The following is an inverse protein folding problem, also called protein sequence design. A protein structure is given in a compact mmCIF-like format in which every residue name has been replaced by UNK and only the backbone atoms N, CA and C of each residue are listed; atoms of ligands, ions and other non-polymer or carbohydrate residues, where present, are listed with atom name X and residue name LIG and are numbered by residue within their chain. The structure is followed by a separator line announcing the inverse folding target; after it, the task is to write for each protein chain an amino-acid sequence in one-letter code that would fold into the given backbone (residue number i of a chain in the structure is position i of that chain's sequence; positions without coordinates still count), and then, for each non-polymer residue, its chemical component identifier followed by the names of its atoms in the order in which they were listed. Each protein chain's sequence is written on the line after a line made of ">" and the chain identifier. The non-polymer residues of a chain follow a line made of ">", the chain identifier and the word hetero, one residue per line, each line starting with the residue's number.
data_IF_990920973280
#
_entry.id   IF_990920973280
#
_cell.length_a   1.000
_cell.length_b   1.000
_cell.length_c   1.000
_cell.angle_alpha   90.00
_cell.angle_beta   90.00
_cell.angle_gamma   90.00
#
_symmetry.space_group_name_H-M   'P 1'
#
loop_
_entity.id
_entity.type
_entity.pdbx_description
1 polymer ?
#
# COMPACT_ATOMS: atom_id res chain seq x y z
N UNK A 1 -3.02 -0.35 -3.02
CA UNK A 1 -1.70 0.68 -2.68
C UNK A 1 -2.58 0.88 -1.49
N UNK A 2 -3.45 0.88 -0.81
CA UNK A 2 -4.42 1.84 0.31
C UNK A 2 -4.34 1.61 1.84
N UNK A 3 -2.75 1.98 2.31
CA UNK A 3 -1.43 1.39 3.48
C UNK A 3 -2.38 1.17 4.70
N UNK A 4 -2.20 0.49 5.34
CA UNK A 4 -1.89 1.26 6.92
C UNK A 4 -1.29 2.47 7.20
N UNK A 5 -0.49 2.76 6.41
CA UNK A 5 0.07 3.76 6.31
C UNK A 5 -1.11 5.29 6.17
N UNK A 6 -2.50 4.69 5.50
CA UNK A 6 -3.55 5.72 5.31
C UNK A 6 -4.18 6.37 7.03
N UNK A 7 -4.10 5.30 7.94
CA UNK A 7 -4.54 5.46 9.07
C UNK A 7 -3.25 6.83 9.81
N UNK A 8 -2.09 6.39 9.69
CA UNK A 8 -0.94 7.44 9.93
C UNK A 8 -1.26 9.20 9.07
N UNK A 9 -1.43 9.03 8.22
CA UNK A 9 -2.24 10.32 7.47
C UNK A 9 -2.69 11.76 8.03
N UNK A 10 -3.96 11.63 8.83
CA UNK A 10 -3.89 12.24 9.24
C UNK A 10 -3.27 13.15 10.78
N UNK A 11 -2.79 12.11 11.74
CA UNK A 11 -1.43 12.48 12.35
C UNK A 11 -0.62 12.93 11.93
N UNK A 12 0.27 12.31 10.58
CA UNK A 12 1.36 12.78 9.36
C UNK A 12 0.89 14.04 9.34
N UNK A 13 -0.43 14.65 8.91
CA UNK A 13 -0.57 15.98 8.53
C UNK A 13 -1.04 17.21 9.58
N UNK A 14 -1.02 16.74 10.52
CA UNK A 14 -1.56 17.16 11.99
C UNK A 14 0.10 17.68 12.57
N UNK A 15 1.03 17.13 12.45
CA UNK A 15 2.29 17.44 12.86
C UNK A 15 3.11 18.07 11.72
N UNK A 16 3.21 18.06 10.21
CA UNK A 16 3.61 18.11 9.15
C UNK A 16 2.32 19.61 8.30
N UNK A 17 1.37 19.78 9.01
CA UNK A 17 0.74 20.65 8.87
C UNK A 17 0.17 20.77 7.32
N UNK A 18 -1.52 21.04 6.93
CA UNK A 18 -1.26 20.81 5.47
C UNK A 18 -1.56 21.93 4.70
N UNK A 19 -1.03 22.27 3.77
CA UNK A 19 -0.98 23.71 3.12
C UNK A 19 -2.31 23.90 2.49
N UNK A 20 -3.20 23.31 1.95
CA UNK A 20 -4.49 23.06 1.51
C UNK A 20 -5.16 24.23 1.95
N UNK A 21 -5.18 24.34 3.00
CA UNK A 21 -6.21 25.78 4.00
C UNK A 21 -5.76 26.50 5.04
N UNK A 22 -4.86 27.01 4.93
CA UNK A 22 -4.64 28.24 5.51
C UNK A 22 -3.83 29.25 4.74
N UNK A 23 -4.61 30.24 3.89
CA UNK A 23 -4.26 31.54 4.37
C UNK A 23 -3.16 32.46 2.95
N UNK A 24 -3.86 32.86 2.07
CA UNK A 24 -2.97 33.63 1.46
C UNK A 24 -2.25 34.77 2.20
N UNK A 25 -2.73 35.15 3.10
CA UNK A 25 -1.82 36.28 4.32
C UNK A 25 -1.17 35.66 5.37
N UNK A 26 0.06 36.48 5.24
CA UNK A 26 1.00 36.06 6.39
C UNK A 26 2.66 35.55 5.53
N UNK A 27 2.91 36.12 5.02
CA UNK A 27 4.51 35.67 4.12
C UNK A 27 5.10 35.56 5.92
N UNK A 28 6.54 35.29 5.90
CA UNK A 28 7.29 35.11 7.25
C UNK A 28 7.07 34.69 8.93
N UNK A 29 7.19 33.30 8.68
CA UNK A 29 8.15 32.58 10.23
C UNK A 29 8.88 31.50 9.39
N UNK A 30 10.14 31.06 10.12
CA UNK A 30 11.08 30.67 9.90
C UNK A 30 10.26 28.89 9.90
N UNK A 31 9.62 28.49 10.70
CA UNK A 31 9.04 27.52 11.24
C UNK A 31 8.00 26.77 10.17
N UNK A 32 7.50 27.82 9.32
CA UNK A 32 6.53 26.75 7.81
C UNK A 32 7.74 26.08 6.83
N UNK A 33 8.84 26.31 7.05
CA UNK A 33 9.42 25.79 6.25
C UNK A 33 9.83 24.07 5.85
N UNK A 34 9.63 23.73 7.64
CA UNK A 34 9.67 22.21 7.36
C UNK A 34 8.16 21.61 7.57
N UNK A 35 7.30 22.57 7.23
CA UNK A 35 5.75 22.29 7.16
C UNK A 35 5.44 22.22 5.73
N UNK A 36 5.42 22.99 4.77
CA UNK A 36 5.75 22.55 3.87
C UNK A 36 6.26 21.68 2.90
N UNK A 37 7.53 21.24 3.73
CA UNK A 37 8.22 20.29 3.11
C UNK A 37 7.53 18.80 2.85
N UNK A 38 6.49 18.61 3.97
CA UNK A 38 5.87 17.47 3.92
C UNK A 38 5.24 17.25 2.67
N UNK A 39 4.34 18.31 2.58
CA UNK A 39 3.59 18.40 1.30
C UNK A 39 4.16 17.64 -0.07
N UNK A 40 5.06 18.87 -0.37
CA UNK A 40 6.20 18.23 -1.35
C UNK A 40 6.37 16.78 -1.64
N UNK A 41 7.17 16.40 -0.04
CA UNK A 41 7.59 15.20 -0.16
C UNK A 41 6.44 14.10 -0.12
N UNK A 42 5.63 14.41 0.20
CA UNK A 42 4.09 13.42 -0.23
C UNK A 42 3.98 13.03 -2.01
N UNK A 43 3.80 15.05 -2.48
CA UNK A 43 3.46 14.56 -3.51
C UNK A 43 4.65 14.12 -4.59
N UNK A 44 6.11 14.00 -4.45
CA UNK A 44 6.95 13.86 -4.93
C UNK A 44 7.23 12.30 -4.57
N UNK A 45 6.66 12.12 -3.39
CA UNK A 45 6.62 10.17 -3.77
C UNK A 45 5.57 10.04 -4.15
N UNK A 46 4.23 10.41 -4.45
CA UNK A 46 3.37 10.21 -5.63
C UNK A 46 4.07 9.88 -6.79
N UNK A 47 4.62 11.38 -7.20
CA UNK A 47 4.64 11.24 -8.49
C UNK A 47 6.16 10.01 -9.19
N UNK A 48 7.47 9.84 -8.23
CA UNK A 48 7.93 8.67 -8.16
C UNK A 48 7.19 7.37 -7.92
N UNK A 49 6.44 7.31 -7.47
CA UNK A 49 5.48 6.11 -7.32
C UNK A 49 4.78 5.92 -8.36
N UNK A 50 3.85 6.68 -8.90
CA UNK A 50 3.36 6.54 -10.35
C UNK A 50 4.58 6.55 -11.71
N UNK A 51 5.51 6.85 -11.26
CA UNK A 51 6.56 6.78 -12.88
C UNK A 51 7.16 5.18 -12.51
N UNK A 52 7.65 5.12 -11.07
CA UNK A 52 7.95 3.62 -11.00
C UNK A 52 6.88 2.36 -11.58
N UNK A 53 5.94 2.52 -11.21
CA UNK A 53 4.94 1.44 -11.81
C UNK A 53 4.91 1.84 -13.22
N UNK A 54 4.93 3.13 -13.93
CA UNK A 54 5.17 3.07 -15.74
C UNK A 54 6.33 1.98 -16.06
N UNK A 55 7.51 2.61 -15.69
CA UNK A 55 8.54 1.64 -15.71
C UNK A 55 8.69 0.12 -15.61
N UNK A 56 7.89 -0.39 -14.50
CA UNK A 56 7.75 -1.87 -14.43
C UNK A 56 6.87 -2.19 -15.81
N UNK A 57 5.88 -1.94 -16.02
CA UNK A 57 4.65 -2.06 -16.92
C UNK A 57 5.39 -1.76 -18.36
N UNK A 58 6.32 -1.03 -18.70
CA UNK A 58 7.15 -1.72 -19.99
C UNK A 58 7.86 -2.43 -19.85
N UNK A 59 8.83 -2.34 -18.50
CA UNK A 59 10.14 -3.53 -18.53
C UNK A 59 9.85 -4.87 -18.42
N UNK A 60 8.38 -5.20 -18.27
CA UNK A 60 7.84 -6.73 -18.80
C UNK A 60 8.23 -7.45 -19.63
N UNK A 61 7.98 -6.49 -20.51
CA UNK A 61 7.73 -6.90 -22.24
C UNK A 61 9.08 -6.11 -22.87
N UNK A 62 9.98 -5.69 -22.03
CA UNK A 62 11.42 -4.27 -23.14
C UNK A 62 12.07 -5.40 -23.82
N UNK A 63 12.05 -6.41 -23.51
CA UNK A 63 13.15 -7.74 -24.80
C UNK A 63 11.88 -8.75 -25.87
N UNK A 64 12.22 -8.32 -26.85
CA UNK A 64 10.99 -8.99 -27.77
C UNK A 64 10.94 -10.94 -27.53
N UNK A 65 9.87 -11.34 -26.92
CA UNK A 65 9.77 -12.71 -26.65
C UNK A 65 9.98 -13.50 -25.65
N UNK A 66 10.76 -12.52 -24.65
CA UNK A 66 11.09 -12.48 -23.16
C UNK A 66 9.54 -11.62 -22.35
N UNK A 67 9.01 -12.41 -21.22
CA UNK A 67 8.57 -11.54 -20.21
C UNK A 67 9.21 -12.24 -18.62
N UNK A 68 9.13 -10.75 -18.03
CA UNK A 68 9.77 -10.92 -16.69
C UNK A 68 8.85 -10.58 -16.09
N UNK A 69 8.09 -11.95 -15.40
CA UNK A 69 7.37 -11.82 -14.44
C UNK A 69 7.50 -11.30 -13.10
N UNK A 70 8.75 -11.61 -12.47
CA UNK A 70 9.41 -10.99 -11.34
C UNK A 70 10.14 -10.13 -11.11
N UNK A 71 10.08 -9.49 -10.08
CA UNK A 71 11.27 -8.22 -9.75
C UNK A 71 12.69 -8.69 -10.05
N UNK A 72 12.86 -10.19 -9.33
CA UNK A 72 14.78 -10.23 -9.49
C UNK A 72 14.47 -10.38 -10.78
N UNK A 73 13.95 -11.11 -11.55
CA UNK A 73 14.56 -11.35 -13.21
C UNK A 73 14.93 -9.86 -13.92
N UNK A 74 14.05 -9.04 -13.73
CA UNK A 74 14.54 -7.56 -14.19
C UNK A 74 15.76 -7.04 -13.53
N UNK A 75 16.42 -7.47 -12.40
CA UNK A 75 17.43 -7.35 -11.57
C UNK A 75 18.77 -8.10 -12.26
N UNK A 76 18.54 -9.27 -12.51
CA UNK A 76 18.85 -10.26 -13.31
C UNK A 76 19.54 -9.66 -14.41
N UNK A 77 18.70 -9.40 -15.05
CA UNK A 77 18.57 -8.69 -16.64
C UNK A 77 19.30 -6.89 -16.57
N UNK A 78 19.45 -6.67 -16.03
CA UNK A 78 19.92 -5.37 -15.67
C UNK A 78 21.33 -5.31 -15.35
N UNK A 79 21.86 -5.91 -14.15
CA UNK A 79 22.80 -6.25 -13.75
C UNK A 79 23.49 -7.07 -13.56
N UNK A 80 23.30 -8.52 -14.17
CA UNK A 80 23.59 -9.74 -14.87
C UNK A 80 23.36 -10.87 -13.45
N UNK A 81 23.24 -12.08 -13.73
CA UNK A 81 22.87 -13.43 -12.75
C UNK A 81 22.67 -13.24 -11.72
N UNK A 82 23.91 -13.03 -10.84
CA UNK A 82 24.44 -13.27 -9.57
C UNK A 82 24.59 -11.45 -9.00
N UNK A 83 24.74 -10.60 -9.67
CA UNK A 83 24.86 -9.51 -8.86
C UNK A 83 23.07 -8.71 -8.80
N UNK A 84 22.41 -9.15 -9.99
CA UNK A 84 21.16 -8.62 -10.13
C UNK A 84 20.07 -9.03 -8.63
N UNK A 85 20.41 -10.72 -8.90
CA UNK A 85 19.94 -11.48 -7.74
C UNK A 85 19.51 -10.82 -6.64
N UNK A 86 21.33 -10.47 -5.88
CA UNK A 86 21.93 -10.52 -4.73
C UNK A 86 21.54 -9.34 -4.08
N UNK A 87 21.05 -8.29 -5.23
CA UNK A 87 21.14 -7.04 -5.14
C UNK A 87 19.62 -7.13 -4.56
N UNK A 88 18.53 -7.15 -5.89
CA UNK A 88 17.20 -6.81 -5.68
C UNK A 88 16.41 -8.10 -4.55
N UNK A 89 17.14 -9.02 -4.06
CA UNK A 89 16.12 -10.03 -3.68
C UNK A 89 16.44 -9.68 -1.92
N UNK A 90 17.13 -9.27 -1.47
CA UNK A 90 17.64 -8.76 -0.24
C UNK A 90 16.48 -7.74 0.51
N UNK A 91 16.77 -6.67 -0.65
CA UNK A 91 15.88 -5.49 -0.41
C UNK A 91 14.55 -5.39 -0.71
N UNK A 92 14.34 -6.79 -1.58
CA UNK A 92 12.69 -6.97 -1.63
C UNK A 92 11.96 -7.94 -0.16
N UNK A 93 13.21 -9.16 0.38
CA UNK A 93 12.60 -9.88 1.06
C UNK A 93 12.49 -8.81 2.29
N UNK A 94 13.39 -7.91 2.84
CA UNK A 94 12.99 -7.13 3.66
C UNK A 94 11.81 -6.32 3.97
N UNK A 95 11.28 -5.69 2.71
CA UNK A 95 10.29 -4.89 2.49
C UNK A 95 9.22 -5.68 2.57
N UNK A 96 9.51 -7.01 2.37
CA UNK A 96 8.18 -7.89 2.66
C UNK A 96 7.79 -8.19 3.68
N UNK A 97 8.97 -8.81 4.44
CA UNK A 97 9.14 -8.60 6.07
C UNK A 97 8.37 -7.25 6.88
N UNK A 98 9.17 -6.26 6.45
CA UNK A 98 8.56 -5.38 7.69
C UNK A 98 7.22 -5.18 7.26
N UNK A 99 6.74 -5.10 6.04
CA UNK A 99 5.39 -4.93 5.59
C UNK A 99 4.55 -5.80 6.34
N UNK A 100 4.46 -7.20 6.35
CA UNK A 100 4.10 -8.28 7.05
C UNK A 100 3.96 -7.94 8.67
N UNK A 101 4.45 -7.53 8.91
CA UNK A 101 5.00 -7.21 10.90
C UNK A 101 3.81 -6.12 11.13
N UNK A 102 4.07 -4.84 10.38
CA UNK A 102 3.18 -4.01 10.25
C UNK A 102 2.22 -4.66 10.12
N UNK A 103 1.22 -5.28 8.72
CA UNK A 103 0.36 -5.54 8.62
C UNK A 103 -0.58 -6.31 10.17
N UNK A 104 0.83 -7.15 10.98
CA UNK A 104 0.18 -8.14 11.65
C UNK A 104 -0.27 -7.74 13.03
N UNK A 105 0.40 -6.18 13.33
CA UNK A 105 0.05 -5.60 14.37
C UNK A 105 -0.97 -4.11 14.88
N UNK A 106 -1.24 -3.81 13.38
CA UNK A 106 -1.85 -2.90 12.70
C UNK A 106 -3.55 -3.56 12.76
N UNK A 107 -3.52 -5.04 12.04
CA UNK A 107 -4.97 -5.56 12.04
C UNK A 107 -4.96 -6.30 13.25
N UNK A 108 -4.35 -7.37 14.24
CA UNK A 108 -4.46 -7.04 15.63
C UNK A 108 -5.00 -6.14 16.38
N UNK A 109 -4.32 -4.84 16.33
CA UNK A 109 -4.74 -3.77 16.98
C UNK A 109 -6.26 -3.33 16.98
N UNK A 110 -6.49 -3.12 15.71
CA UNK A 110 -7.79 -2.74 14.79
C UNK A 110 -8.80 -3.83 15.64
N UNK A 111 -8.70 -5.47 15.81
CA UNK A 111 -9.06 -6.25 15.70
C UNK A 111 -9.95 -6.09 17.30
N UNK A 112 -8.63 -5.35 18.17
CA UNK A 112 -8.79 -5.91 19.47
C UNK A 112 -9.87 -4.55 19.97
N UNK A 113 -9.66 -3.79 19.12
CA UNK A 113 -10.57 -2.25 19.35
C UNK A 113 -11.93 -2.55 19.17
N UNK A 114 -12.18 -3.47 17.95
CA UNK A 114 -13.44 -3.63 17.61
C UNK A 114 -14.27 -4.18 18.40
N UNK A 115 -13.57 -5.54 18.92
CA UNK A 115 -14.20 -5.97 20.17
C UNK A 115 -14.51 -5.41 21.55
N UNK A 116 -12.96 -4.61 21.30
CA UNK A 116 -13.69 -3.25 22.54
C UNK A 116 -14.89 -2.44 22.60
N UNK A 117 -14.86 -2.25 21.30
CA UNK A 117 -16.39 -1.64 21.08
C UNK A 117 -17.56 -2.41 21.26
N UNK A 118 -17.54 -3.86 20.29
CA UNK A 118 -18.80 -4.56 20.65
C UNK A 118 -19.08 -4.65 22.27
N UNK A 119 -17.91 -5.54 22.46
CA UNK A 119 -18.37 -6.02 23.81
C UNK A 119 -18.62 -5.50 25.49
N UNK A 120 -18.14 -3.82 24.88
CA UNK A 120 -18.32 -2.91 25.68
C UNK A 120 -18.14 -3.33 27.59
N UNK A 121 -18.59 -3.10 28.66
CA UNK A 121 -18.29 -3.41 29.84
C UNK A 121 -18.13 -5.14 30.27
N UNK A 122 -17.49 -5.56 29.12
CA UNK A 122 -17.23 -7.45 29.12
C UNK A 122 -16.60 -7.56 28.82
N UNK A 123 -15.41 -6.46 28.18
CA UNK A 123 -14.55 -6.93 27.47
C UNK A 123 -13.32 -6.45 28.97
N UNK A 124 -12.72 -7.33 29.34
CA UNK A 124 -11.94 -7.64 30.69
C UNK A 124 -10.35 -7.43 29.88
N UNK A 125 -9.99 -6.08 29.10
CA UNK A 125 -8.45 -5.86 29.20
C UNK A 125 -7.17 -7.08 28.76
N UNK A 126 -7.60 -7.53 27.75
CA UNK A 126 -6.59 -8.76 26.92
C UNK A 126 -5.83 -8.01 26.23
N UNK A 127 -4.68 -8.89 26.02
CA UNK A 127 -3.10 -8.21 25.36
C UNK A 127 -3.36 -8.70 24.14
N UNK A 128 -2.96 -7.37 23.81
CA UNK A 128 -3.09 -6.94 22.12
C UNK A 128 -2.26 -9.05 21.07
N UNK A 129 -1.15 -9.29 22.02
CA UNK A 129 -0.68 -9.89 21.16
C UNK A 129 -1.46 -11.16 21.06
N UNK A 130 -2.73 -11.49 21.65
CA UNK A 130 -3.75 -12.41 21.63
C UNK A 130 -4.47 -12.21 20.03
N UNK A 131 -4.71 -11.06 20.03
CA UNK A 131 -5.48 -10.75 18.47
C UNK A 131 -4.53 -10.72 17.66
N UNK A 132 -3.23 -10.69 17.60
CA UNK A 132 -2.19 -10.21 16.75
C UNK A 132 -2.35 -11.98 16.52
N UNK A 133 -2.01 -12.80 17.18
CA UNK A 133 -1.84 -14.17 17.01
C UNK A 133 -3.52 -14.63 16.04
N UNK A 134 -4.38 -14.15 16.59
CA UNK A 134 -5.99 -14.59 15.82
C UNK A 134 -5.85 -14.17 14.46
N UNK A 135 -5.58 -12.66 14.63
CA UNK A 135 -5.43 -12.79 12.57
C UNK A 135 -4.19 -12.95 11.99
N UNK A 136 -3.00 -13.50 12.51
CA UNK A 136 -2.16 -14.22 11.77
C UNK A 136 -2.61 -15.85 11.65
N UNK A 137 -3.23 -16.23 12.33
CA UNK A 137 -4.14 -17.66 11.99
C UNK A 137 -5.06 -17.49 10.98
N UNK A 138 -6.08 -16.48 10.96
CA UNK A 138 -6.71 -16.39 9.69
C UNK A 138 -5.80 -16.08 8.56
N UNK A 139 -5.13 -15.44 8.62
CA UNK A 139 -3.77 -15.10 6.96
C UNK A 139 -3.48 -16.58 6.76
N UNK A 140 -3.38 -17.13 7.81
CA UNK A 140 -2.36 -18.68 7.71
C UNK A 140 -2.99 -19.41 6.57
N UNK A 141 -4.44 -19.55 7.39
CA UNK A 141 -5.65 -20.33 6.55
C UNK A 141 -5.67 -19.83 5.12
N UNK A 142 -6.02 -18.68 5.24
CA UNK A 142 -6.37 -17.73 3.46
C UNK A 142 -4.66 -17.57 2.70
N UNK A 143 -3.53 -18.03 2.98
CA UNK A 143 -2.52 -18.15 2.03
C UNK A 143 -2.59 -19.52 1.69
N UNK A 144 -3.08 -20.47 2.53
CA UNK A 144 -3.59 -21.54 1.36
C UNK A 144 -4.31 -21.93 0.18
N UNK A 145 -4.86 -20.61 -0.04
CA UNK A 145 -5.32 -20.26 -1.33
C UNK A 145 -4.87 -20.66 -2.58
N UNK A 146 -4.91 -21.49 -3.42
CA UNK A 146 -3.99 -21.90 -5.02
C UNK A 146 -4.35 -20.25 -5.55
N UNK A 147 -4.82 -19.45 -5.70
CA UNK A 147 -4.54 -18.18 -6.03
C UNK A 147 -5.71 -16.82 -5.80
N UNK A 148 -5.10 -15.78 -5.97
CA UNK A 148 -6.08 -14.72 -6.04
C UNK A 148 -7.43 -14.59 -6.22
N UNK A 149 -7.91 -14.93 -7.68
CA UNK A 149 -9.36 -15.40 -7.86
C UNK A 149 -10.10 -16.40 -7.11
N UNK A 150 -9.65 -17.79 -6.28
CA UNK A 150 -9.99 -18.35 -5.48
C UNK A 150 -10.55 -17.43 -3.91
N UNK A 151 -9.44 -16.12 -3.92
CA UNK A 151 -10.21 -15.49 -2.64
C UNK A 151 -11.29 -14.92 -3.18
N UNK A 152 -10.85 -14.24 -4.35
CA UNK A 152 -12.14 -13.05 -4.88
C UNK A 152 -13.77 -13.94 -4.83
N UNK A 153 -13.87 -15.33 -4.98
CA UNK A 153 -15.18 -15.85 -5.71
C UNK A 153 -15.86 -16.24 -4.44
N UNK A 154 -15.87 -16.32 -3.43
CA UNK A 154 -16.77 -17.03 -2.37
C UNK A 154 -17.24 -15.77 -1.25
N UNK A 155 -18.86 -15.80 -1.21
CA UNK A 155 -19.73 -14.84 -0.79
C UNK A 155 -19.54 -14.58 0.96
N UNK A 156 -19.08 -15.36 1.56
CA UNK A 156 -18.49 -15.34 2.92
C UNK A 156 -17.30 -14.83 3.06
N UNK A 157 -16.32 -15.01 2.04
CA UNK A 157 -15.22 -14.20 1.92
C UNK A 157 -15.37 -12.96 1.45
N UNK A 158 -16.54 -12.44 0.95
CA UNK A 158 -16.21 -11.58 0.33
C UNK A 158 -16.01 -9.94 1.95
N UNK A 159 -16.21 -10.46 2.83
CA UNK A 159 -15.81 -9.55 3.94
C UNK A 159 -14.20 -9.78 4.59
N UNK A 160 -13.83 -11.29 4.42
CA UNK A 160 -12.33 -11.90 4.76
C UNK A 160 -11.31 -11.42 3.01
N UNK A 161 -11.97 -10.99 2.05
CA UNK A 161 -11.82 -10.60 1.00
C UNK A 161 -11.58 -8.86 1.08
N UNK A 162 -12.52 -8.40 1.26
CA UNK A 162 -12.34 -6.79 1.83
C UNK A 162 -10.94 -6.91 3.00
N UNK A 163 -10.92 -7.46 3.97
CA UNK A 163 -9.53 -7.60 4.69
C UNK A 163 -8.65 -8.13 4.07
N UNK A 164 -8.14 -9.10 3.08
CA UNK A 164 -7.38 -9.49 1.96
C UNK A 164 -6.90 -8.37 1.11
N UNK A 165 -7.85 -7.82 0.75
CA UNK A 165 -7.91 -7.08 -0.28
C UNK A 165 -7.28 -5.52 0.38
N UNK A 166 -7.41 -5.05 1.42
CA UNK A 166 -6.99 -4.08 2.46
C UNK A 166 -5.35 -5.22 2.67
N UNK A 167 -5.25 -5.84 3.19
CA UNK A 167 -3.87 -6.73 3.26
C UNK A 167 -3.16 -6.49 2.46
N UNK A 168 -3.44 -7.55 1.02
CA UNK A 168 -3.26 -6.99 -0.55
C UNK A 168 -2.77 -5.97 -0.87
N UNK A 169 -3.15 -4.94 -1.31
CA UNK A 169 -3.15 -3.52 -1.08
C UNK A 169 -2.17 -2.92 -1.19
N UNK A 170 -0.81 -3.78 -0.32
CA UNK A 170 0.26 -3.64 0.09
C UNK A 170 1.57 -3.23 -0.12
N UNK A 171 1.96 -3.99 -1.29
CA UNK A 171 3.61 -4.36 -1.84
C UNK A 171 3.02 -4.48 -3.07
N UNK A 172 2.03 -3.38 -3.76
CA UNK A 172 1.30 -3.54 -5.39
C UNK A 172 2.92 -3.34 -6.44
N UNK A 173 3.66 -2.72 -5.86
CA UNK A 173 4.53 -2.19 -6.93
C UNK A 173 5.18 -3.20 -7.14
N UNK A 174 6.10 -4.43 -6.59
CA UNK A 174 6.84 -5.39 -6.67
C UNK A 174 5.47 -6.47 -7.37
N UNK A 175 4.79 -6.42 -7.06
CA UNK A 175 3.25 -7.28 -7.39
C UNK A 175 2.94 -7.15 -9.18
N UNK A 176 2.88 -5.93 -9.48
CA UNK A 176 2.32 -5.48 -10.56
C UNK A 176 3.39 -5.97 -11.91
N UNK A 177 4.13 -6.59 -11.28
CA UNK A 177 5.32 -7.87 -12.80
C UNK A 177 4.00 -8.90 -12.58
N UNK A 178 4.03 -9.43 -11.40
CA UNK A 178 3.45 -11.17 -11.27
C UNK A 178 1.77 -10.74 -11.64
N UNK A 179 1.02 -10.11 -11.76
CA UNK A 179 -0.63 -9.77 -12.09
C UNK A 179 -0.36 -9.36 -13.28
N UNK A 180 0.59 -8.45 -13.98
CA UNK A 180 0.48 -8.45 -15.60
C UNK A 180 0.94 -9.47 -16.22
N UNK A 181 1.77 -10.75 -15.43
CA UNK A 181 1.87 -12.19 -15.74
C UNK A 181 0.38 -12.59 -16.50
N UNK A 182 -0.17 -12.40 -15.42
CA UNK A 182 -1.46 -13.57 -15.72
C UNK A 182 -2.11 -12.57 -16.56
N UNK A 183 -2.30 -11.68 -16.96
CA UNK A 183 -2.61 -11.11 -18.05
C UNK A 183 -2.17 -11.57 -19.41
N UNK A 184 -3.36 -12.02 -20.40
CA UNK A 184 -2.53 -12.66 -22.12
C UNK A 184 -2.09 -11.93 -22.45
N UNK A 185 -0.67 -11.91 -23.06
CA UNK A 185 0.18 -11.18 -24.02
C UNK A 185 -0.10 -11.98 -25.46
N UNK A 186 0.06 -10.97 -26.77
CA UNK A 186 0.51 -11.37 -27.45
C UNK A 186 1.19 -10.80 -28.40
N UNK A 187 2.45 -10.32 -29.61
CA UNK A 187 2.88 -9.56 -30.52
C UNK A 187 1.95 -8.00 -30.68
N UNK A 188 1.12 -8.85 -30.91
CA UNK A 188 -0.36 -7.94 -31.62
C UNK A 188 -0.96 -7.23 -30.62
N UNK A 189 -1.23 -7.65 -29.56
CA UNK A 189 -1.87 -7.26 -28.45
C UNK A 189 -1.35 -7.39 -26.84
N UNK A 190 -0.13 -6.52 -26.65
CA UNK A 190 0.87 -6.19 -25.63
C UNK A 190 0.19 -6.24 -24.33
N UNK A 191 0.71 -7.09 -23.26
CA UNK A 191 -0.03 -7.02 -21.64
C UNK A 191 0.18 -5.55 -21.25
N UNK A 192 0.62 -4.57 -21.61
CA UNK A 192 1.66 -3.60 -20.78
C UNK A 192 -0.11 -2.47 -21.30
N UNK A 193 -0.64 -2.39 -22.04
CA UNK A 193 -1.84 -1.81 -22.45
C UNK A 193 -2.87 -1.90 -21.31
N UNK A 194 -3.27 -3.15 -21.75
CA UNK A 194 -4.81 -3.41 -20.23
C UNK A 194 -4.07 -3.40 -18.86
N UNK A 195 -2.58 -3.74 -18.77
CA UNK A 195 -2.14 -3.35 -17.34
C UNK A 195 -2.23 -1.74 -16.93
N UNK A 196 -1.70 -0.70 -17.86
CA UNK A 196 -1.65 0.82 -17.60
C UNK A 196 -2.70 1.30 -17.40
N UNK A 197 -3.91 0.62 -17.97
CA UNK A 197 -5.20 1.13 -17.83
C UNK A 197 -5.49 0.91 -16.30
N UNK A 198 -5.12 -0.51 -15.99
CA UNK A 198 -5.81 -0.75 -14.76
C UNK A 198 -4.99 -0.18 -13.28
N UNK A 199 -3.37 0.08 -13.44
CA UNK A 199 -2.67 1.05 -12.97
C UNK A 199 -3.65 2.61 -12.69
N UNK A 200 -3.45 3.13 -13.86
CA UNK A 200 -4.11 4.59 -13.88
C UNK A 200 -5.95 4.32 -12.90
N UNK A 201 -6.51 3.52 -13.35
CA UNK A 201 -7.67 3.82 -12.41
C UNK A 201 -7.64 3.28 -11.36
N UNK A 202 -6.27 1.76 -10.59
CA UNK A 202 -5.89 2.03 -8.95
C UNK A 202 -5.65 3.22 -8.49
N UNK A 203 -4.65 4.14 -9.04
CA UNK A 203 -4.12 4.82 -8.85
C UNK A 203 -4.92 6.24 -8.86
N UNK A 204 -5.69 6.60 -9.23
CA UNK A 204 -6.86 7.44 -9.07
C UNK A 204 -8.05 7.40 -8.08
N UNK A 205 -8.61 6.03 -7.68
CA UNK A 205 -9.07 5.30 -6.85
C UNK A 205 -8.07 6.06 -5.23
N UNK A 206 -6.68 5.33 -5.17
CA UNK A 206 -5.98 5.24 -4.16
C UNK A 206 -5.89 6.95 -3.99
N UNK A 207 -6.28 7.64 -4.63
CA UNK A 207 -6.08 9.53 -4.83
C UNK A 207 -6.61 9.68 -4.02
N UNK A 208 -8.13 9.69 -4.41
CA UNK A 208 -9.63 9.51 -4.23
C UNK A 208 -9.60 9.33 -2.70
N UNK A 209 -9.22 7.68 -2.37
CA UNK A 209 -9.59 7.58 -0.75
C UNK A 209 -8.30 8.41 0.13
N UNK A 210 -7.12 8.41 -0.13
CA UNK A 210 -6.15 8.91 0.89
C UNK A 210 -6.44 10.48 1.12
N UNK A 211 -6.98 11.06 0.17
CA UNK A 211 -7.19 13.02 0.23
C UNK A 211 -8.74 12.41 0.60
N UNK A 212 -9.51 12.24 0.67
CA UNK A 212 -10.29 12.11 1.26
C UNK A 212 -10.49 11.38 2.59
N UNK A 213 -9.53 10.67 3.22
CA UNK A 213 -9.12 10.51 4.47
C UNK A 213 -8.66 11.43 5.10
N UNK A 214 -7.21 11.89 4.44
CA UNK A 214 -6.81 13.27 4.64
C UNK A 214 -7.35 14.75 5.42
N UNK A 215 -8.25 14.69 4.28
CA UNK A 215 -9.47 15.60 4.26
C UNK A 215 -10.23 15.57 5.48
N UNK A 216 -10.95 14.79 5.76
CA UNK A 216 -12.15 14.18 6.61
C UNK A 216 -11.22 14.44 8.48
N UNK A 217 -10.14 13.62 8.48
CA UNK A 217 -9.19 13.22 9.42
C UNK A 217 -8.52 14.80 9.92
N UNK A 218 -8.23 15.69 8.95
CA UNK A 218 -7.78 16.63 9.49
C UNK A 218 -8.16 17.60 9.71
N UNK A 219 -9.41 17.66 9.52
CA UNK A 219 -10.80 18.73 9.73
C UNK A 219 -11.26 18.23 11.09
N UNK A 220 -11.14 16.93 11.38
CA UNK A 220 -12.26 16.61 12.78
C UNK A 220 -11.10 16.58 13.41
N UNK A 221 -9.54 16.45 13.61
CA UNK A 221 -8.46 16.65 14.71
C UNK A 221 -7.37 17.10 13.96
N UNK A 222 -7.27 17.89 13.66
CA UNK A 222 -6.13 18.92 13.24
C UNK A 222 -6.13 20.22 14.43
N UNK A 223 -7.04 20.61 14.60
CA UNK A 223 -7.30 21.82 16.16
C UNK A 223 -6.41 20.82 17.24
N UNK A 224 -7.00 19.64 17.82
CA UNK A 224 -6.25 18.67 18.84
C UNK A 224 -4.78 18.49 19.07
N UNK A 225 -4.31 18.38 17.95
CA UNK A 225 -2.78 17.91 17.98
C UNK A 225 -1.91 19.29 17.89
N UNK A 226 -2.65 20.57 17.67
CA UNK A 226 -1.47 21.73 17.91
C UNK A 226 -1.49 22.27 19.19
N UNK A 227 -2.43 21.92 20.44
CA UNK A 227 -1.91 21.90 21.59
C UNK A 227 -1.53 20.87 22.31
#
# INVERSE_FOLDING_TARGET
>A
MVGAGVLGLPYALSQLGWCVTVNILYLMTLARFSRVAGTFTILASWVITFYSLWQLVELHEVVPGKRFDRYPELGEHAFGPKLGYWLVMPQQMLVQVASDIVYMVTGGKSLMKFVEIVAGSTFHGTRQTYFILIFAAVQFVLSQTPNFAAVMSVRVFDFFNGMGTIAFAFAGHSVVLEIQATIPSSPEVPSKKPMWKGVVAAYLIVAFCYLSVAFAGYWAFGPLCRG
#
